data_IF_751673419486
#
_entry.id   IF_751673419486
#
_cell.length_a   1.000
_cell.length_b   1.000
_cell.length_c   1.000
_cell.angle_alpha   90.00
_cell.angle_beta   90.00
_cell.angle_gamma   90.00
#
_symmetry.space_group_name_H-M   'P 1'
#
loop_
_entity.id
_entity.type
_entity.pdbx_description
1 polymer ?
#
# COMPACT_ATOMS: atom_id res chain seq x y z
N UNK A 1 -5.79 15.95 -1.71
CA UNK A 1 -5.58 15.21 -3.08
C UNK A 1 -4.65 13.97 -2.27
N UNK A 2 -5.02 12.55 -2.12
CA UNK A 2 -4.54 11.33 -2.25
C UNK A 2 -2.94 11.23 -2.36
N UNK A 3 -2.21 11.24 -1.53
CA UNK A 3 -0.54 11.19 -1.40
C UNK A 3 0.30 9.84 -1.38
N UNK A 4 1.39 9.53 -2.04
CA UNK A 4 1.60 8.16 -1.19
C UNK A 4 2.86 8.53 -0.28
N UNK A 5 3.02 7.87 0.31
CA UNK A 5 3.64 8.05 1.39
C UNK A 5 5.08 7.01 1.41
N UNK A 6 4.96 5.72 0.80
CA UNK A 6 5.70 4.52 0.54
C UNK A 6 5.55 3.63 -0.20
N UNK A 7 6.42 3.40 -0.87
CA UNK A 7 6.37 2.16 -1.98
C UNK A 7 7.16 1.19 -1.92
N UNK A 8 6.97 -0.01 -1.86
CA UNK A 8 7.29 -1.04 -1.75
C UNK A 8 7.32 -1.76 -2.87
N UNK A 9 8.47 -2.82 -3.58
CA UNK A 9 7.73 -3.68 -4.53
C UNK A 9 8.69 -5.31 -3.24
N UNK A 10 7.83 -5.91 -4.26
CA UNK A 10 8.07 -7.72 -3.56
C UNK A 10 8.91 -7.95 -4.58
N UNK A 11 9.55 -7.35 -5.76
CA UNK A 11 10.55 -7.83 -6.88
C UNK A 11 9.85 -8.85 -7.62
N UNK A 12 8.97 -9.64 -6.85
CA UNK A 12 8.40 -10.21 -8.17
C UNK A 12 7.29 -9.37 -9.13
N UNK A 13 5.75 -9.77 -9.16
CA UNK A 13 4.83 -9.21 -9.55
C UNK A 13 3.97 -7.97 -8.70
N UNK A 14 4.44 -7.12 -7.46
CA UNK A 14 3.82 -6.35 -6.70
C UNK A 14 4.49 -5.58 -6.43
N UNK A 15 3.53 -4.35 -6.51
CA UNK A 15 3.59 -2.87 -6.00
C UNK A 15 3.06 -2.78 -4.79
N UNK A 16 3.63 -2.09 -3.84
CA UNK A 16 2.31 -2.09 -2.41
C UNK A 16 2.69 0.04 -2.67
N UNK A 17 1.93 0.14 -2.58
CA UNK A 17 1.46 2.03 -2.20
C UNK A 17 0.71 2.08 -1.00
N UNK A 18 1.78 2.54 -0.01
CA UNK A 18 1.09 3.14 1.26
C UNK A 18 0.67 5.06 0.92
N UNK A 19 -0.93 4.93 1.40
CA UNK A 19 -1.31 6.47 0.39
C UNK A 19 -1.35 7.18 2.47
N UNK A 20 -1.66 8.22 2.17
CA UNK A 20 -2.20 9.59 3.42
C UNK A 20 -3.99 8.91 3.65
N UNK A 21 -4.51 8.26 2.47
CA UNK A 21 -6.07 8.30 2.71
C UNK A 21 -6.15 7.73 1.55
N UNK A 22 -7.64 6.97 1.56
CA UNK A 22 -8.06 6.33 0.70
C UNK A 22 -9.62 7.44 0.54
N UNK A 23 -10.25 7.55 -1.04
CA UNK A 23 -11.24 7.71 -1.17
C UNK A 23 -12.61 7.42 -0.51
N UNK A 24 -13.84 8.41 -0.33
CA UNK A 24 -14.80 7.60 1.24
C UNK A 24 -15.56 6.37 0.37
N UNK A 25 -15.75 6.24 -0.83
CA UNK A 25 -16.60 5.60 -1.51
C UNK A 25 -16.18 4.53 -2.43
N UNK A 26 -16.36 3.07 -2.84
CA UNK A 26 -15.31 2.11 -3.65
C UNK A 26 -15.51 2.86 -4.76
N UNK A 27 -16.75 3.34 -5.37
CA UNK A 27 -16.31 4.20 -7.09
C UNK A 27 -15.98 5.21 -7.14
N UNK A 28 -15.14 5.85 -5.77
CA UNK A 28 -14.54 7.05 -6.18
C UNK A 28 -13.28 6.87 -6.18
N UNK A 29 -12.67 5.04 -5.19
CA UNK A 29 -11.39 5.00 -5.10
C UNK A 29 -11.14 4.47 -6.39
N UNK A 30 -12.26 3.19 -6.77
CA UNK A 30 -11.71 2.74 -8.28
C UNK A 30 -11.52 4.32 -8.90
N UNK A 31 -12.60 5.14 -9.27
CA UNK A 31 -12.17 5.99 -10.13
C UNK A 31 -10.73 6.73 -10.32
N UNK A 32 -10.72 7.35 -8.84
CA UNK A 32 -8.65 7.70 -8.73
C UNK A 32 -7.98 6.74 -9.03
N UNK A 33 -8.17 5.10 -8.59
CA UNK A 33 -6.70 4.38 -9.51
C UNK A 33 -6.94 4.29 -10.51
N UNK A 34 -8.10 4.47 -11.21
CA UNK A 34 -8.21 4.66 -12.73
C UNK A 34 -7.49 5.73 -13.32
N UNK A 35 -7.91 6.84 -12.82
CA UNK A 35 -6.68 8.40 -13.25
C UNK A 35 -5.59 8.31 -12.80
N UNK A 36 -5.31 7.41 -12.02
CA UNK A 36 -3.83 7.27 -11.24
C UNK A 36 -2.60 6.43 -12.22
N UNK A 37 -3.17 5.63 -12.37
CA UNK A 37 -2.55 4.25 -12.73
C UNK A 37 -1.83 4.45 -13.10
N UNK A 38 -1.85 4.98 -14.57
CA UNK A 38 -0.34 4.97 -15.47
C UNK A 38 1.07 6.03 -14.79
N UNK A 39 0.73 6.83 -13.94
CA UNK A 39 1.58 8.09 -12.82
C UNK A 39 2.31 6.90 -12.33
N UNK A 40 1.46 5.86 -11.82
CA UNK A 40 2.04 4.68 -10.38
C UNK A 40 2.93 3.96 -11.84
N UNK A 41 2.91 3.44 -12.55
CA UNK A 41 3.15 2.65 -13.12
C UNK A 41 4.46 3.48 -13.88
N UNK A 42 4.85 4.50 -14.28
CA UNK A 42 5.35 5.83 -14.02
C UNK A 42 6.81 5.62 -13.09
N UNK A 43 6.19 6.26 -12.20
CA UNK A 43 6.68 6.53 -10.66
C UNK A 43 7.47 5.21 -10.60
N UNK A 44 6.69 4.28 -10.27
CA UNK A 44 7.26 3.12 -9.25
C UNK A 44 7.57 1.90 -10.18
N UNK A 45 8.21 1.62 -11.48
CA UNK A 45 7.91 1.01 -12.61
C UNK A 45 8.75 -0.46 -11.82
N UNK A 46 7.72 -1.72 -12.26
CA UNK A 46 8.74 -2.70 -12.07
C UNK A 46 9.55 -2.93 -13.04
N UNK A 47 10.67 -3.63 -13.14
CA UNK A 47 11.60 -4.58 -14.27
C UNK A 47 11.08 -5.20 -14.52
N UNK A 48 10.60 -5.60 -15.86
CA UNK A 48 10.37 -6.42 -17.32
C UNK A 48 9.43 -7.41 -16.51
N UNK A 49 7.91 -6.68 -16.63
CA UNK A 49 6.90 -7.37 -16.34
C UNK A 49 6.02 -6.84 -16.77
N UNK A 50 4.94 -7.66 -17.66
CA UNK A 50 3.77 -7.37 -18.09
C UNK A 50 2.57 -7.06 -17.68
N UNK A 51 2.58 -8.08 -16.52
CA UNK A 51 1.95 -8.40 -15.74
C UNK A 51 2.10 -7.56 -13.60
N UNK A 52 2.12 -6.86 -13.49
CA UNK A 52 1.77 -6.11 -12.41
C UNK A 52 1.04 -5.43 -11.92
N UNK A 53 0.68 -6.30 -9.97
CA UNK A 53 -0.50 -5.48 -9.56
C UNK A 53 -0.12 -4.51 -8.62
N UNK A 54 -0.80 -3.28 -8.77
CA UNK A 54 -0.29 -2.39 -7.64
C UNK A 54 -1.63 -2.21 -6.98
N UNK A 55 -1.36 -2.87 -5.43
CA UNK A 55 -1.84 -2.66 -3.98
C UNK A 55 -1.96 -1.56 -3.45
N UNK A 56 -2.87 -0.67 -3.45
CA UNK A 56 -3.37 0.83 -2.94
C UNK A 56 -3.66 0.28 -1.40
N UNK A 57 -2.84 0.96 -0.63
CA UNK A 57 -2.94 0.74 1.13
C UNK A 57 -3.16 1.90 1.75
N UNK A 58 -4.36 2.42 2.87
CA UNK A 58 -4.67 3.18 3.28
C UNK A 58 -4.02 2.94 4.67
N UNK A 59 -2.75 4.51 5.42
CA UNK A 59 -2.00 3.96 6.45
C UNK A 59 -2.35 3.78 7.61
N UNK A 60 -4.12 4.57 7.77
CA UNK A 60 -5.06 4.35 8.70
C UNK A 60 -4.28 5.46 9.40
N UNK A 61 -3.91 4.34 10.57
CA UNK A 61 -3.76 5.20 11.93
C UNK A 61 -1.89 5.18 12.00
N UNK A 62 -1.20 4.92 11.11
CA UNK A 62 0.79 5.32 10.62
C UNK A 62 0.83 3.66 10.38
N UNK A 63 2.40 3.75 10.76
CA UNK A 63 3.43 2.19 10.56
C UNK A 63 2.99 2.07 11.99
N UNK A 64 2.85 0.67 12.59
CA UNK A 64 2.50 -0.04 13.44
C UNK A 64 3.74 -1.14 13.60
N UNK A 65 3.33 -2.19 14.68
CA UNK A 65 4.22 -3.35 14.34
C UNK A 65 3.60 -4.34 15.51
N UNK A 66 4.27 -5.96 15.15
CA UNK A 66 3.43 -7.15 16.14
C UNK A 66 3.35 -6.60 17.41
N UNK A 67 4.10 -6.27 18.01
CA UNK A 67 4.35 -6.11 19.27
C UNK A 67 3.47 -4.63 20.15
N UNK A 68 3.45 -4.00 18.99
CA UNK A 68 2.33 -2.48 19.38
C UNK A 68 0.88 -2.57 18.89
N UNK A 69 0.99 -3.35 18.19
CA UNK A 69 -0.82 -3.79 17.68
C UNK A 69 -1.54 -4.50 18.37
N UNK A 70 -2.51 -3.85 19.27
CA UNK A 70 -3.56 -4.37 20.09
C UNK A 70 -4.99 -4.70 19.23
N UNK A 71 -5.38 -4.13 17.98
CA UNK A 71 -6.54 -3.31 17.89
C UNK A 71 -7.60 -4.73 16.95
N UNK A 72 -6.40 -5.78 16.45
CA UNK A 72 -6.83 -7.28 16.02
C UNK A 72 -5.51 -8.14 15.90
N UNK A 73 -5.77 -9.44 15.10
CA UNK A 73 -5.16 -10.56 15.36
C UNK A 73 -3.60 -10.15 14.05
N UNK A 74 -2.49 -10.83 14.22
CA UNK A 74 -1.56 -10.08 13.93
C UNK A 74 -1.33 -10.26 12.12
N UNK A 75 -2.68 -11.29 11.64
CA UNK A 75 -2.56 -11.95 10.20
C UNK A 75 -3.30 -10.08 9.55
N UNK A 76 -3.61 -9.53 10.51
CA UNK A 76 -4.50 -8.35 9.77
C UNK A 76 -2.82 -6.89 9.42
N UNK A 77 -2.02 -7.71 9.90
CA UNK A 77 -0.57 -6.60 9.59
C UNK A 77 0.20 -7.18 8.22
N UNK A 78 0.41 -6.03 7.32
CA UNK A 78 1.46 -6.26 6.48
C UNK A 78 2.60 -5.48 6.90
N UNK A 79 3.65 -6.40 6.98
CA UNK A 79 5.18 -5.82 7.44
C UNK A 79 5.98 -6.05 5.53
N UNK A 80 6.75 -4.41 5.84
CA UNK A 80 7.89 -4.22 4.87
C UNK A 80 9.46 -4.75 5.51
N UNK A 81 9.68 -5.68 4.64
CA UNK A 81 10.78 -6.18 4.89
C UNK A 81 12.34 -5.09 4.66
N UNK A 82 11.43 -3.95 4.10
CA UNK A 82 12.84 -2.79 3.81
C UNK A 82 13.06 -1.61 4.53
N UNK A 83 12.14 -1.72 5.57
CA UNK A 83 11.75 -0.94 6.74
C UNK A 83 12.63 -1.39 7.68
N UNK A 84 13.74 -0.67 8.71
CA UNK A 84 14.69 -1.40 9.42
C UNK A 84 14.24 -0.59 10.75
N UNK A 85 13.52 0.01 11.02
CA UNK A 85 12.67 0.74 12.77
C UNK A 85 11.85 -0.94 12.93
N UNK A 86 11.17 -0.32 13.98
CA UNK A 86 10.79 -1.52 14.65
C UNK A 86 8.78 -1.10 14.27
N UNK A 87 8.86 -0.25 13.75
CA UNK A 87 7.73 0.23 13.02
C UNK A 87 7.48 -0.08 11.49
N UNK A 88 6.99 -1.14 10.93
CA UNK A 88 7.85 -1.83 9.60
C UNK A 88 6.24 -2.63 9.20
N UNK A 89 5.04 -2.09 9.71
CA UNK A 89 3.96 -2.96 9.60
C UNK A 89 3.01 -1.89 9.33
N UNK A 90 1.66 -1.89 8.88
CA UNK A 90 0.65 -1.15 8.41
C UNK A 90 -0.58 -2.52 8.98
N UNK A 91 -1.81 -2.24 8.82
CA UNK A 91 -3.11 -2.63 8.81
C UNK A 91 -3.20 -2.42 7.37
N UNK A 92 -3.90 -3.94 6.99
CA UNK A 92 -4.24 -4.37 5.66
C UNK A 92 -5.55 -3.78 5.65
N UNK A 93 -5.37 -2.52 4.92
CA UNK A 93 -6.73 -2.00 4.59
C UNK A 93 -7.05 -1.71 2.76
N UNK A 94 -6.77 -2.98 2.54
CA UNK A 94 -6.72 -3.61 1.06
C UNK A 94 -8.09 -2.84 0.35
N UNK A 95 -7.97 -1.93 -0.91
CA UNK A 95 -8.96 -2.03 -1.82
C UNK A 95 -8.98 -3.17 -2.45
N UNK A 96 -9.75 -4.23 -3.06
CA UNK A 96 -10.00 -5.23 -3.58
C UNK A 96 -10.51 -4.04 -4.79
#
# INVERSE_FOLDING_TARGET
>A
PVKVLYAYSDFGSTVFLVVDHLPWTDKDKIRWYMTHREEFKRKYPLLDQDWSTYLVIDIGNGFTNAKDYHDGPYEDLYCFPTIKDDADCIVKDYLL
#
